data_IF_704220898035
#
_entry.id   IF_704220898035
#
_cell.length_a   1.000
_cell.length_b   1.000
_cell.length_c   1.000
_cell.angle_alpha   90.00
_cell.angle_beta   90.00
_cell.angle_gamma   90.00
#
_symmetry.space_group_name_H-M   'P 1'
#
loop_
_entity.id
_entity.type
_entity.pdbx_description
1 polymer ?
#
# COMPACT_ATOMS: atom_id res chain seq x y z
N UNK A 1 -7.29 -38.42 -0.06
CA UNK A 1 -6.32 -37.50 1.04
C UNK A 1 -6.01 -36.54 0.50
N UNK A 2 -6.53 -35.39 1.08
CA UNK A 2 -6.50 -33.53 1.00
C UNK A 2 -4.80 -33.87 0.84
N UNK A 3 -4.07 -32.99 -0.23
CA UNK A 3 -2.90 -32.89 0.20
C UNK A 3 -2.71 -31.88 1.48
N UNK A 4 -1.24 -32.35 1.69
CA UNK A 4 -1.13 -31.75 3.57
C UNK A 4 -1.03 -29.50 3.15
N UNK A 5 -0.43 -29.46 1.68
CA UNK A 5 -0.70 -28.26 1.45
C UNK A 5 -1.54 -27.89 0.32
N UNK A 6 -2.07 -26.46 0.19
CA UNK A 6 -2.92 -25.96 -1.01
C UNK A 6 -1.98 -25.85 -2.25
N UNK A 7 -2.57 -26.37 -3.35
CA UNK A 7 -1.36 -26.10 -4.49
C UNK A 7 -0.81 -24.54 -4.22
N UNK A 8 0.66 -24.72 -4.63
CA UNK A 8 1.06 -23.26 -4.79
C UNK A 8 0.12 -22.28 -6.18
N UNK A 9 -0.13 -21.23 -5.27
CA UNK A 9 -1.01 -20.11 -6.12
C UNK A 9 0.07 -19.34 -7.03
N UNK A 10 0.19 -19.71 -7.92
CA UNK A 10 1.21 -18.68 -9.14
C UNK A 10 0.07 -17.38 -9.64
N UNK A 11 0.33 -16.43 -8.76
CA UNK A 11 -0.33 -15.13 -8.73
C UNK A 11 0.24 -14.60 -10.16
N UNK A 12 -0.01 -13.41 -10.86
CA UNK A 12 0.48 -12.85 -12.02
C UNK A 12 1.37 -12.26 -11.94
N UNK A 13 2.48 -12.66 -12.60
CA UNK A 13 3.89 -11.94 -12.09
C UNK A 13 3.89 -10.81 -12.73
N UNK A 14 3.27 -9.71 -12.85
CA UNK A 14 3.30 -8.66 -13.81
C UNK A 14 2.94 -7.49 -12.68
N UNK A 15 3.68 -6.50 -12.58
CA UNK A 15 3.85 -4.98 -12.41
C UNK A 15 2.38 -4.94 -12.11
N UNK A 16 1.85 -4.31 -10.93
CA UNK A 16 0.67 -3.95 -10.18
C UNK A 16 0.50 -2.39 -10.48
N UNK A 17 -0.18 -1.85 -11.34
CA UNK A 17 -0.83 -0.78 -11.55
C UNK A 17 -1.66 0.07 -10.78
N UNK A 18 -2.13 0.87 -10.11
CA UNK A 18 -3.77 1.39 -10.67
C UNK A 18 -4.39 1.77 -11.48
N UNK A 19 -5.01 0.99 -12.12
CA UNK A 19 -5.64 1.13 -13.06
C UNK A 19 -6.87 2.45 -13.12
N UNK A 20 -7.30 2.59 -14.32
CA UNK A 20 -8.81 3.88 -13.73
C UNK A 20 -10.43 3.47 -13.40
N UNK A 21 -10.99 4.29 -12.72
CA UNK A 21 -12.32 4.35 -12.09
C UNK A 21 -12.89 3.22 -12.58
N UNK A 22 -12.74 2.85 -13.93
CA UNK A 22 -13.82 1.74 -14.77
C UNK A 22 -13.24 0.22 -13.78
N UNK A 23 -11.97 -0.39 -14.10
CA UNK A 23 -11.93 -1.50 -13.73
C UNK A 23 -11.25 -1.71 -12.50
N UNK A 24 -11.47 -2.57 -11.15
CA UNK A 24 -10.91 -2.99 -10.06
C UNK A 24 -9.58 -3.23 -10.48
N UNK A 25 -8.62 -3.17 -10.07
CA UNK A 25 -7.17 -3.86 -9.67
C UNK A 25 -7.21 -4.23 -8.58
N UNK A 26 -6.98 -5.67 -8.73
CA UNK A 26 -6.54 -6.03 -7.40
C UNK A 26 -4.98 -6.96 -6.70
N UNK A 27 -4.81 -6.13 -6.25
CA UNK A 27 -3.78 -7.23 -5.10
C UNK A 27 -3.91 -8.34 -3.98
N UNK A 28 -2.56 -8.75 -3.35
CA UNK A 28 -2.36 -9.64 -2.22
C UNK A 28 -2.03 -8.89 -1.60
N UNK A 29 -2.93 -9.12 -0.13
CA UNK A 29 -2.54 -9.15 1.06
C UNK A 29 -2.43 -10.26 2.14
N UNK A 30 -1.73 -9.54 3.16
CA UNK A 30 -1.81 -10.79 4.44
C UNK A 30 -2.36 -10.28 5.42
N UNK A 31 -3.20 -10.55 5.90
CA UNK A 31 -4.04 -10.41 7.45
C UNK A 31 -4.00 -11.25 8.14
N UNK A 32 -3.95 -10.71 9.68
CA UNK A 32 -4.28 -11.76 10.63
C UNK A 32 -5.37 -12.96 10.37
N UNK A 33 -5.41 -13.78 11.12
CA UNK A 33 -6.46 -14.90 10.98
C UNK A 33 -5.99 -15.84 12.15
N UNK A 34 -7.14 -15.47 13.49
CA UNK A 34 -7.00 -16.25 14.11
C UNK A 34 -5.22 -16.03 15.41
N UNK A 35 -4.72 -17.40 15.23
CA UNK A 35 -3.30 -17.11 15.81
C UNK A 35 -2.67 -17.28 14.33
N UNK A 36 -2.67 -17.25 12.80
CA UNK A 36 -1.99 -17.64 11.56
C UNK A 36 -2.21 -16.37 10.75
N UNK A 37 -1.69 -15.84 9.88
CA UNK A 37 -1.88 -15.45 8.84
C UNK A 37 -2.21 -15.87 7.64
N UNK A 38 -3.48 -15.02 6.94
CA UNK A 38 -3.67 -15.88 5.04
C UNK A 38 -3.29 -14.90 4.39
N UNK A 39 -3.35 -14.77 2.89
CA UNK A 39 -3.57 -14.54 1.30
C UNK A 39 -4.76 -14.08 1.25
N UNK A 40 -5.07 -12.84 1.26
CA UNK A 40 -5.89 -12.45 0.63
C UNK A 40 -5.95 -11.52 -0.59
N UNK A 41 -6.89 -11.48 -1.71
CA UNK A 41 -7.01 -10.54 -2.98
C UNK A 41 -7.90 -9.87 -2.35
N UNK A 42 -7.51 -8.46 -2.38
CA UNK A 42 -8.23 -7.65 -2.51
C UNK A 42 -8.39 -6.12 -3.33
N UNK A 43 -9.41 -5.58 -3.45
CA UNK A 43 -9.19 -4.43 -4.73
C UNK A 43 -8.42 -3.23 -4.14
N UNK A 44 -7.27 -3.04 -4.49
CA UNK A 44 -6.42 -1.60 -4.45
C UNK A 44 -7.02 -0.19 -4.92
N UNK A 45 -7.60 0.20 -3.44
CA UNK A 45 -8.30 1.16 -3.31
C UNK A 45 -9.59 1.51 -2.63
N UNK A 46 -9.80 1.95 -1.74
CA UNK A 46 -10.72 2.16 -0.62
C UNK A 46 -11.72 3.74 -1.07
N UNK A 47 -12.94 2.84 -1.55
CA UNK A 47 -13.92 4.09 -2.26
C UNK A 47 -13.98 5.00 -0.93
N UNK A 48 -14.39 6.55 -1.54
CA UNK A 48 -14.66 7.42 -0.70
C UNK A 48 -15.43 8.43 -1.55
N UNK A 49 -16.23 9.00 -0.84
CA UNK A 49 -17.19 9.97 -1.26
C UNK A 49 -16.43 11.50 -1.56
N UNK A 50 -16.34 11.90 -2.75
CA UNK A 50 -15.81 13.38 -2.92
C UNK A 50 -16.83 14.03 -3.62
N UNK A 51 -16.89 15.39 -3.16
CA UNK A 51 -18.04 16.61 -3.98
C UNK A 51 -17.10 16.69 -5.58
N UNK A 52 -17.82 17.04 -6.60
CA UNK A 52 -17.67 17.40 -8.17
C UNK A 52 -17.04 18.55 -8.03
N UNK A 53 -15.99 18.79 -8.77
CA UNK A 53 -15.60 20.13 -9.65
C UNK A 53 -16.17 20.88 -9.86
N UNK A 54 -17.41 20.85 -10.60
CA UNK A 54 -18.60 20.85 -11.57
C UNK A 54 -19.50 21.38 -10.58
N UNK A 55 -19.73 20.32 -9.82
CA UNK A 55 -20.94 21.09 -8.89
C UNK A 55 -20.86 19.82 -7.58
N UNK A 56 -20.57 20.83 -6.38
CA UNK A 56 -20.46 20.05 -5.17
C UNK A 56 -21.41 19.30 -4.58
N UNK A 57 -22.51 19.65 -4.72
CA UNK A 57 -24.11 18.79 -4.45
C UNK A 57 -23.57 17.50 -5.03
N UNK A 58 -23.39 17.03 -6.22
CA UNK A 58 -22.84 16.23 -6.66
C UNK A 58 -21.88 14.84 -6.23
N UNK A 59 -21.78 13.82 -5.98
CA UNK A 59 -21.02 13.32 -5.51
C UNK A 59 -20.05 12.23 -5.75
N UNK A 60 -18.85 12.01 -5.78
CA UNK A 60 -18.19 11.00 -7.00
C UNK A 60 -17.53 10.24 -6.34
N UNK A 61 -17.43 8.90 -6.32
CA UNK A 61 -16.63 7.60 -6.03
C UNK A 61 -15.54 8.09 -6.50
N UNK A 62 -14.17 8.36 -5.53
CA UNK A 62 -12.99 8.17 -5.59
C UNK A 62 -12.12 7.02 -5.10
N UNK A 63 -11.70 6.19 -5.67
CA UNK A 63 -10.53 4.88 -4.76
C UNK A 63 -9.40 5.39 -4.39
N UNK A 64 -9.01 5.30 -3.00
CA UNK A 64 -8.04 6.15 -2.49
C UNK A 64 -7.06 4.97 -2.27
N UNK A 65 -5.97 4.88 -3.49
CA UNK A 65 -4.89 3.58 -3.03
C UNK A 65 -3.77 4.00 -1.61
N UNK A 66 -3.51 5.14 -1.51
CA UNK A 66 -2.37 5.94 -0.69
C UNK A 66 -3.27 6.65 0.37
N UNK A 67 -2.76 6.30 1.94
CA UNK A 67 -3.32 6.63 2.62
C UNK A 67 -2.51 7.91 3.00
N UNK A 68 -2.33 8.94 3.37
CA UNK A 68 -1.60 9.83 4.02
C UNK A 68 -2.03 11.10 4.98
N UNK A 69 -3.22 11.38 5.03
CA UNK A 69 -4.42 11.69 6.59
C UNK A 69 -4.34 10.67 7.48
N UNK A 70 -3.41 10.70 8.45
CA UNK A 70 -3.82 9.98 9.26
C UNK A 70 -4.79 10.08 10.25
N UNK A 71 -4.84 11.46 10.49
CA UNK A 71 -5.53 12.05 10.96
C UNK A 71 -7.16 11.97 10.65
N UNK A 72 -7.45 11.83 9.51
CA UNK A 72 -8.63 11.50 8.99
C UNK A 72 -9.55 10.65 9.56
N UNK A 73 -10.72 10.81 10.16
CA UNK A 73 -11.89 10.47 10.22
C UNK A 73 -12.63 9.40 9.75
N UNK A 74 -12.01 9.43 8.48
CA UNK A 74 -12.37 8.36 7.32
C UNK A 74 -11.39 7.18 7.82
N UNK A 75 -9.85 7.19 7.61
CA UNK A 75 -9.27 5.95 8.08
C UNK A 75 -9.19 5.45 9.56
N UNK A 76 -9.75 6.26 10.45
CA UNK A 76 -9.71 6.10 11.63
C UNK A 76 -10.47 4.80 12.34
N UNK A 77 -11.01 4.62 12.03
CA UNK A 77 -11.47 2.73 12.18
C UNK A 77 -10.79 1.67 11.96
N UNK A 78 -10.04 2.18 10.58
CA UNK A 78 -9.59 1.20 10.39
C UNK A 78 -7.64 0.97 10.44
N UNK A 79 -7.22 2.35 11.23
CA UNK A 79 -6.36 2.70 11.82
C UNK A 79 -6.79 2.48 13.34
N UNK A 80 -7.02 1.73 13.86
CA UNK A 80 -7.42 1.74 15.33
C UNK A 80 -7.90 0.32 15.50
N UNK A 81 -8.80 -0.60 14.48
CA UNK A 81 -8.77 -1.56 14.37
C UNK A 81 -7.57 -2.64 13.94
N UNK A 82 -6.98 -3.86 14.60
CA UNK A 82 -6.06 -4.86 14.16
C UNK A 82 -6.80 -4.97 12.98
N UNK A 83 -7.68 -5.75 13.00
CA UNK A 83 -8.13 -6.44 12.55
C UNK A 83 -8.69 -5.85 10.72
N UNK A 84 -8.43 -4.96 10.73
CA UNK A 84 -8.58 -4.27 9.83
C UNK A 84 -7.14 -3.59 8.94
N UNK A 85 -5.61 -3.82 9.69
CA UNK A 85 -4.74 -3.96 9.16
C UNK A 85 -4.34 -5.44 8.43
N UNK A 86 -3.35 -4.56 7.35
CA UNK A 86 -2.89 -5.94 6.40
C UNK A 86 -1.09 -5.18 6.31
N UNK A 87 -0.42 -6.67 5.39
CA UNK A 87 0.33 -6.19 5.12
C UNK A 87 0.71 -6.37 3.82
N UNK A 88 1.15 -5.43 2.58
CA UNK A 88 1.08 -5.42 1.20
C UNK A 88 2.31 -5.90 1.01
N UNK A 89 2.56 -7.00 0.47
CA UNK A 89 3.69 -7.79 0.39
C UNK A 89 3.82 -7.14 -1.26
N UNK A 90 5.17 -6.53 -1.33
CA UNK A 90 6.20 -6.42 -2.64
C UNK A 90 7.36 -6.83 -2.48
N UNK A 91 8.06 -6.58 -3.99
CA UNK A 91 9.06 -6.96 -4.16
C UNK A 91 9.92 -5.69 -4.59
N UNK A 92 9.21 -4.53 -4.78
CA UNK A 92 9.75 -3.44 -5.53
C UNK A 92 8.71 -2.12 -5.50
N UNK A 93 8.49 -0.85 -5.48
CA UNK A 93 7.92 -0.26 -6.15
C UNK A 93 8.51 0.89 -7.26
N UNK A 94 7.44 1.67 -7.80
CA UNK A 94 8.35 2.92 -9.13
C UNK A 94 7.63 4.38 -8.59
N UNK A 95 8.43 5.45 -8.47
CA UNK A 95 7.80 6.75 -9.12
C UNK A 95 8.36 7.09 -10.29
N UNK A 96 7.27 7.90 -10.59
CA UNK A 96 7.79 8.83 -12.02
C UNK A 96 8.88 10.02 -11.61
N UNK A 97 9.32 10.07 -12.54
CA UNK A 97 11.27 10.85 -11.87
C UNK A 97 10.09 12.71 -12.29
N UNK A 98 10.74 13.46 -11.83
CA UNK A 98 10.09 15.24 -12.19
C UNK A 98 10.30 16.09 -13.65
N UNK A 99 11.37 15.42 -14.16
CA UNK A 99 10.96 15.98 -15.61
C UNK A 99 11.15 15.09 -16.33
N UNK A 100 10.54 15.09 -17.72
CA UNK A 100 10.73 13.92 -18.92
C UNK A 100 11.87 14.02 -19.38
N UNK A 101 12.36 13.12 -19.70
CA UNK A 101 13.16 12.57 -20.29
C UNK A 101 13.32 12.85 -22.30
N UNK A 102 14.29 12.54 -22.99
CA UNK A 102 14.48 12.49 -24.27
C UNK A 102 13.04 12.60 -25.07
N UNK A 103 13.05 11.31 -24.89
CA UNK A 103 11.73 10.51 -25.63
C UNK A 103 10.37 11.41 -25.08
N UNK A 104 10.51 12.68 -23.72
CA UNK A 104 8.89 13.20 -23.79
C UNK A 104 8.34 12.86 -22.79
N UNK A 105 8.61 11.41 -22.07
CA UNK A 105 8.29 10.60 -21.40
C UNK A 105 8.84 10.92 -19.62
N UNK A 106 8.18 10.83 -18.63
CA UNK A 106 8.90 10.88 -17.72
C UNK A 106 9.80 9.46 -16.82
N UNK A 107 10.96 9.32 -16.73
CA UNK A 107 11.57 8.03 -16.08
C UNK A 107 11.02 7.84 -15.49
N UNK A 108 10.61 5.96 -15.12
CA UNK A 108 10.10 5.44 -14.01
C UNK A 108 11.52 5.20 -13.19
N UNK A 109 11.44 5.12 -12.16
CA UNK A 109 12.45 4.97 -11.53
C UNK A 109 11.65 3.77 -10.29
N UNK A 110 12.75 2.68 -10.13
CA UNK A 110 12.27 0.87 -9.21
C UNK A 110 12.59 1.73 -7.99
N UNK A 111 12.37 1.06 -6.95
CA UNK A 111 13.09 1.08 -5.77
C UNK A 111 12.34 0.00 -4.85
N UNK A 112 13.53 -0.44 -4.60
CA UNK A 112 14.05 -2.08 -3.52
C UNK A 112 14.90 -2.39 -2.21
N UNK A 113 14.58 -2.94 -1.27
CA UNK A 113 15.51 -3.45 -0.46
C UNK A 113 16.14 -4.18 -0.66
N UNK A 114 17.46 -4.52 -1.20
CA UNK A 114 18.32 -5.63 -1.39
C UNK A 114 18.79 -6.99 -0.39
N UNK A 115 18.76 -6.45 0.76
CA UNK A 115 18.73 -7.34 1.76
C UNK A 115 17.29 -8.00 2.04
N UNK A 116 15.77 -7.79 1.19
CA UNK A 116 14.40 -8.18 1.47
C UNK A 116 14.06 -8.48 0.10
N UNK A 117 14.00 -9.80 -0.80
CA UNK A 117 13.90 -9.62 -1.85
C UNK A 117 11.73 -9.71 -1.92
N UNK A 118 11.37 -10.11 -0.50
CA UNK A 118 9.97 -9.23 -0.31
C UNK A 118 9.90 -8.33 1.00
N UNK A 119 9.56 -7.55 0.89
CA UNK A 119 9.08 -6.42 2.03
C UNK A 119 7.55 -5.90 1.62
N UNK A 120 7.20 -5.08 2.72
CA UNK A 120 5.68 -5.34 3.42
C UNK A 120 5.38 -3.76 3.37
N UNK A 121 4.46 -2.91 2.61
CA UNK A 121 4.05 -1.52 3.22
C UNK A 121 2.59 -2.28 4.06
N UNK A 122 2.84 -0.81 4.98
CA UNK A 122 1.66 -0.55 5.83
C UNK A 122 0.44 -0.78 5.39
N UNK A 123 -0.41 -1.48 4.99
CA UNK A 123 -1.58 -2.15 4.60
C UNK A 123 -2.99 -1.54 5.91
N UNK A 124 -4.20 -0.73 5.27
CA UNK A 124 -5.16 -0.95 5.75
C UNK A 124 -5.95 -1.38 4.84
N UNK A 125 -7.58 -1.95 5.47
CA UNK A 125 -8.66 -2.65 4.36
C UNK A 125 -9.90 -2.45 4.95
N UNK A 126 -10.96 -2.18 4.49
CA UNK A 126 -12.26 -2.61 4.68
C UNK A 126 -13.04 -3.55 3.66
N UNK A 127 -14.49 -3.90 4.18
CA UNK A 127 -15.48 -4.27 3.41
C UNK A 127 -15.90 -3.68 2.65
N UNK A 128 -16.56 -3.67 1.48
CA UNK A 128 -17.14 -2.82 0.04
C UNK A 128 -18.16 -3.17 -0.54
N UNK A 129 -19.11 -2.77 -0.95
CA UNK A 129 -20.26 -3.81 -1.88
C UNK A 129 -19.65 -4.67 -2.97
N UNK A 130 -18.15 -4.09 -3.47
CA UNK A 130 -17.32 -4.92 -4.37
C UNK A 130 -16.50 -6.12 -4.11
N UNK A 131 -16.64 -6.06 -2.87
CA UNK A 131 -15.74 -7.15 -1.73
C UNK A 131 -14.24 -6.32 -1.01
N UNK A 132 -13.75 -7.16 -0.83
CA UNK A 132 -12.77 -5.97 0.05
C UNK A 132 -11.67 -4.91 -0.15
N UNK A 133 -11.56 -4.07 0.01
CA UNK A 133 -10.77 -3.15 -0.86
C UNK A 133 -9.65 -2.74 0.11
N UNK A 134 -8.28 -2.60 -0.41
CA UNK A 134 -7.62 -2.19 0.56
C UNK A 134 -6.56 -0.52 0.42
N UNK A 135 -5.28 -0.06 0.74
CA UNK A 135 -4.95 0.88 0.54
C UNK A 135 -3.47 1.39 1.36
N UNK A 136 -2.64 1.47 1.03
CA UNK A 136 -1.44 1.56 2.22
C UNK A 136 -1.11 3.17 2.73
N UNK A 137 -0.42 2.86 3.85
CA UNK A 137 0.50 4.13 4.40
C UNK A 137 0.77 4.66 3.59
N UNK A 138 1.45 5.95 3.55
CA UNK A 138 2.75 6.76 2.58
C UNK A 138 2.60 7.66 4.29
N UNK A 139 4.48 8.35 3.91
CA UNK A 139 5.16 9.15 4.41
C UNK A 139 5.56 10.05 4.18
N UNK A 140 6.30 10.75 4.51
CA UNK A 140 7.40 12.03 3.90
C UNK A 140 8.39 10.91 3.06
N UNK A 141 9.25 11.83 2.37
CA UNK A 141 10.13 10.88 0.98
C UNK A 141 11.60 10.76 2.01
N UNK A 142 12.26 9.59 2.18
CA UNK A 142 14.04 9.65 2.71
C UNK A 142 14.54 10.28 1.56
N UNK A 143 16.38 10.35 1.83
CA UNK A 143 16.71 10.68 0.90
C UNK A 143 17.12 10.53 -0.35
N UNK A 144 16.50 9.15 -1.05
CA UNK A 144 16.73 8.26 -2.34
C UNK A 144 15.55 8.66 -2.86
N UNK A 145 14.21 8.61 -2.32
CA UNK A 145 13.14 9.14 -2.80
C UNK A 145 12.62 10.49 -3.07
N UNK A 146 13.13 11.14 -2.34
CA UNK A 146 12.79 12.65 -2.13
C UNK A 146 13.06 13.05 -3.73
N UNK A 147 14.69 12.61 -4.17
CA UNK A 147 15.17 13.53 -5.51
C UNK A 147 14.02 13.02 -6.06
N UNK A 148 13.81 12.06 -6.43
CA UNK A 148 12.74 11.86 -7.60
C UNK A 148 11.00 12.13 -7.34
N UNK A 149 10.70 11.65 -6.41
CA UNK A 149 8.95 11.97 -5.22
C UNK A 149 9.35 12.52 -4.38
N UNK A 150 9.36 14.13 -4.16
CA UNK A 150 9.29 14.65 -2.83
C UNK A 150 7.87 14.51 -2.56
N UNK A 151 6.96 14.33 -2.73
CA UNK A 151 5.74 14.55 -2.01
C UNK A 151 4.94 13.14 -0.94
N UNK A 152 5.84 11.56 -1.50
CA UNK A 152 5.84 10.82 -0.19
C UNK A 152 6.84 9.88 -0.62
N UNK A 153 6.61 9.01 0.43
CA UNK A 153 7.19 7.22 -0.39
C UNK A 153 5.76 6.33 0.85
N UNK A 154 5.84 5.41 0.50
CA UNK A 154 4.78 4.08 0.85
C UNK A 154 5.98 4.20 2.41
N UNK A 155 4.84 3.82 3.45
CA UNK A 155 5.40 3.12 4.88
C UNK A 155 5.53 1.56 4.54
N UNK A 156 7.15 1.22 4.56
CA UNK A 156 8.01 0.16 4.23
C UNK A 156 8.07 -0.41 5.72
N UNK A 157 7.76 -1.45 5.53
CA UNK A 157 7.65 -1.78 7.84
C UNK A 157 8.78 -2.47 7.46
N UNK A 158 9.48 -2.53 8.52
CA UNK A 158 10.59 -3.75 9.35
C UNK A 158 9.88 -4.58 9.02
N UNK A 159 10.63 -5.68 9.10
CA UNK A 159 9.59 -7.14 9.73
C UNK A 159 9.21 -7.34 11.25
N UNK A 160 10.81 -7.11 12.34
CA UNK A 160 10.44 -6.96 14.05
C UNK A 160 8.76 -6.26 13.65
N UNK A 161 8.40 -5.57 12.64
CA UNK A 161 7.17 -4.28 13.15
C UNK A 161 6.05 -5.03 12.23
N UNK A 162 6.39 -6.04 11.69
CA UNK A 162 5.01 -7.36 11.17
C UNK A 162 3.79 -7.31 11.93
N UNK A 163 4.43 -8.20 13.02
CA UNK A 163 3.75 -8.46 13.98
C UNK A 163 2.52 -7.05 14.78
N UNK A 164 3.49 -6.13 15.25
CA UNK A 164 3.27 -5.36 16.14
C UNK A 164 2.26 -4.48 15.10
N UNK A 165 2.23 -4.14 13.38
CA UNK A 165 1.45 -3.32 12.84
C UNK A 165 0.04 -4.38 12.93
N UNK A 166 0.43 -5.88 12.55
CA UNK A 166 -1.16 -6.83 12.59
C UNK A 166 -1.81 -6.61 14.29
N UNK A 167 -1.07 -6.43 15.17
CA UNK A 167 -1.81 -6.69 16.47
C UNK A 167 -2.10 -5.74 17.55
N UNK A 168 -0.77 -4.79 17.05
CA UNK A 168 -0.73 -3.58 18.89
C UNK A 168 -1.92 -2.56 18.19
N UNK A 169 -2.19 -2.17 19.75
CA UNK A 169 -2.57 -0.80 19.32
C UNK A 169 -2.32 0.70 18.42
N UNK A 170 -2.87 1.52 17.49
CA UNK A 170 -3.08 2.32 16.88
C UNK A 170 -1.68 3.42 17.70
N UNK A 171 -2.02 3.78 19.02
CA UNK A 171 -0.73 5.07 19.77
C UNK A 171 0.19 4.24 19.76
N UNK A 172 0.67 2.43 19.88
CA UNK A 172 1.70 2.31 20.13
C UNK A 172 2.45 2.08 18.31
N UNK A 173 1.90 2.13 17.69
CA UNK A 173 2.49 2.58 16.07
C UNK A 173 3.00 3.33 15.24
N UNK A 174 2.51 4.49 16.38
CA UNK A 174 3.27 5.86 15.80
C UNK A 174 4.58 6.04 14.97
N UNK A 175 5.55 5.72 16.01
CA UNK A 175 7.04 4.83 15.73
C UNK A 175 7.12 4.66 14.18
N UNK A 176 6.46 3.37 13.79
CA UNK A 176 6.35 2.37 13.09
C UNK A 176 6.30 3.04 11.36
N UNK A 177 5.28 4.16 11.53
CA UNK A 177 4.64 4.86 10.40
C UNK A 177 5.41 6.48 10.27
N UNK A 178 7.30 5.52 9.70
CA UNK A 178 7.98 6.73 9.74
C UNK A 178 8.88 6.50 8.28
N UNK A 179 9.45 7.54 7.53
CA UNK A 179 10.41 6.86 6.14
C UNK A 179 11.40 6.02 6.35
N UNK A 180 11.29 4.73 5.61
CA UNK A 180 12.30 3.88 5.75
C UNK A 180 13.74 4.35 5.79
N UNK A 181 15.07 3.58 5.92
CA UNK A 181 15.93 4.50 6.46
C UNK A 181 16.41 3.90 4.83
N UNK A 182 17.22 4.95 4.27
CA UNK A 182 17.59 4.93 2.87
C UNK A 182 19.08 4.02 2.26
N UNK A 183 19.45 4.06 3.52
CA UNK A 183 20.89 3.45 3.19
C UNK A 183 20.10 1.91 3.26
N UNK A 184 19.40 1.40 4.05
CA UNK A 184 18.71 -0.31 3.48
C UNK A 184 17.87 -0.20 2.12
N UNK A 185 17.70 1.04 1.12
CA UNK A 185 16.99 0.60 -0.04
C UNK A 185 18.13 0.85 -0.98
N UNK A 186 17.98 0.62 -2.52
CA UNK A 186 18.09 1.29 -4.16
C UNK A 186 17.26 1.88 -4.97
N UNK A 187 17.61 2.12 -5.74
CA UNK A 187 16.85 2.84 -7.25
C UNK A 187 18.06 2.75 -8.26
N UNK A 188 17.29 1.93 -9.10
CA UNK A 188 17.15 1.86 -10.49
C UNK A 188 16.26 2.53 -11.45
N UNK A 189 17.23 2.95 -12.89
CA UNK A 189 16.77 3.52 -13.42
C UNK A 189 15.77 2.36 -14.26
#
# INVERSE_FOLDING_TARGET
MRPPYEVDETFPAGDIFPTGKKTPFYGAVIVQDGDGRRIERMEWGVPTQVPSKRDPATKLTKYVTNVRNLTSSFWRSMLTTPARRCLVPVTSFSEYGLAPGEDGKKPLHWFDVPSRPIFAFAGIWRPTERGNAFGFLTTEPNAIVAPIHPKAMPVILHIEDYERWLTEDWVNLQSVVAPFPSQLMTVSA
#
